data_IF_037495535379
#
_entry.id   IF_037495535379
#
_cell.length_a   1.000
_cell.length_b   1.000
_cell.length_c   1.000
_cell.angle_alpha   90.00
_cell.angle_beta   90.00
_cell.angle_gamma   90.00
#
_symmetry.space_group_name_H-M   'P 1'
#
loop_
_entity.id
_entity.type
_entity.pdbx_description
1 polymer ?
#
# COMPACT_ATOMS: atom_id res chain seq x y z
N UNK A 1 -12.72 -3.80 -71.95
CA UNK A 1 -12.68 -3.89 -70.54
C UNK A 1 -13.08 -2.06 -70.15
N UNK A 2 -14.76 -2.26 -69.92
CA UNK A 2 -15.34 -0.67 -69.77
C UNK A 2 -15.32 -0.01 -68.48
N UNK A 3 -14.76 0.75 -68.07
CA UNK A 3 -14.88 1.76 -66.61
C UNK A 3 -16.52 2.04 -66.67
N UNK A 4 -16.17 1.61 -65.25
CA UNK A 4 -18.07 1.49 -64.56
C UNK A 4 -18.19 2.62 -64.03
N UNK A 5 -19.51 2.67 -64.87
CA UNK A 5 -20.34 4.03 -65.00
C UNK A 5 -20.80 5.27 -63.80
N UNK A 6 -20.73 6.11 -63.28
CA UNK A 6 -20.36 7.07 -62.55
C UNK A 6 -21.41 6.69 -60.91
N UNK A 7 -22.32 6.00 -62.00
CA UNK A 7 -23.56 5.80 -60.95
C UNK A 7 -23.13 4.65 -59.89
N UNK A 8 -22.47 3.51 -60.64
CA UNK A 8 -21.48 2.40 -59.94
C UNK A 8 -20.98 2.48 -59.01
N UNK A 9 -19.91 3.82 -58.98
CA UNK A 9 -18.82 3.73 -58.00
C UNK A 9 -19.38 4.52 -57.14
N UNK A 10 -20.50 5.49 -57.23
CA UNK A 10 -21.41 5.70 -56.23
C UNK A 10 -22.51 5.28 -55.16
N UNK A 11 -22.85 3.65 -55.68
CA UNK A 11 -22.84 2.80 -54.85
C UNK A 11 -22.69 1.84 -54.31
N UNK A 12 -20.84 1.94 -54.76
CA UNK A 12 -19.99 1.33 -54.14
C UNK A 12 -19.61 2.26 -53.38
N UNK A 13 -19.03 3.15 -53.39
CA UNK A 13 -18.85 4.09 -51.97
C UNK A 13 -20.27 4.56 -50.43
N UNK A 14 -21.21 4.76 -51.29
CA UNK A 14 -22.67 4.26 -50.22
C UNK A 14 -22.44 3.18 -49.65
N UNK A 15 -22.29 1.76 -49.69
CA UNK A 15 -22.71 0.46 -49.87
C UNK A 15 -20.95 0.60 -48.92
N UNK A 16 -19.49 0.78 -49.36
CA UNK A 16 -18.54 1.10 -48.35
C UNK A 16 -18.74 1.50 -47.04
N UNK A 17 -19.39 2.37 -46.90
CA UNK A 17 -19.66 3.43 -45.83
C UNK A 17 -21.00 3.31 -44.94
N UNK A 18 -21.56 2.44 -45.71
CA UNK A 18 -22.92 1.99 -44.46
C UNK A 18 -21.95 0.63 -43.99
N UNK A 19 -21.09 0.04 -44.85
CA UNK A 19 -20.40 -1.26 -43.83
C UNK A 19 -19.49 -0.96 -42.76
N UNK A 20 -18.82 0.09 -43.11
CA UNK A 20 -18.26 0.75 -41.94
C UNK A 20 -19.41 1.64 -40.44
N UNK A 21 -20.41 2.45 -40.69
CA UNK A 21 -20.58 3.05 -39.74
C UNK A 21 -22.11 2.06 -39.24
N UNK A 22 -22.09 0.58 -39.79
CA UNK A 22 -23.52 -0.07 -38.85
C UNK A 22 -22.69 -0.60 -38.01
N UNK A 23 -21.62 -0.92 -37.97
CA UNK A 23 -20.33 -1.65 -37.14
C UNK A 23 -20.03 -0.99 -36.33
N UNK A 24 -19.57 0.68 -36.48
CA UNK A 24 -19.57 1.56 -35.51
C UNK A 24 -20.41 1.86 -34.47
N UNK A 25 -21.59 1.66 -35.55
CA UNK A 25 -22.62 2.39 -34.58
C UNK A 25 -23.03 1.15 -33.60
N UNK A 26 -23.10 -0.19 -33.97
CA UNK A 26 -23.01 -1.30 -33.11
C UNK A 26 -22.24 -1.12 -31.68
N UNK A 27 -21.11 -1.60 -32.16
CA UNK A 27 -19.79 -1.11 -31.35
C UNK A 27 -19.93 0.02 -30.39
N UNK A 28 -20.56 1.20 -30.69
CA UNK A 28 -21.09 2.31 -29.59
C UNK A 28 -22.18 1.83 -28.73
N UNK A 29 -22.88 1.39 -29.31
CA UNK A 29 -24.31 0.93 -28.89
C UNK A 29 -24.35 -0.41 -27.80
N UNK A 30 -23.27 -1.14 -28.06
CA UNK A 30 -22.77 -2.22 -26.91
C UNK A 30 -22.37 -1.55 -26.14
N UNK A 31 -20.89 -0.90 -26.40
CA UNK A 31 -19.66 -0.24 -25.38
C UNK A 31 -21.09 1.10 -24.26
N UNK A 32 -22.64 0.95 -24.96
CA UNK A 32 -23.05 2.21 -23.83
C UNK A 32 -24.10 1.59 -23.06
N UNK A 33 -24.08 0.18 -22.64
CA UNK A 33 -24.33 -0.83 -21.85
C UNK A 33 -23.89 -0.15 -20.72
N UNK A 34 -24.82 0.60 -19.81
CA UNK A 34 -24.48 1.24 -18.66
C UNK A 34 -23.42 0.15 -17.59
N UNK A 35 -22.52 0.81 -17.48
CA UNK A 35 -21.87 0.41 -16.20
C UNK A 35 -22.33 0.03 -15.16
N UNK A 36 -22.89 -0.73 -14.52
CA UNK A 36 -23.95 -1.38 -13.37
C UNK A 36 -23.36 -0.17 -12.68
N UNK A 37 -24.00 0.65 -12.49
CA UNK A 37 -23.73 1.65 -11.14
C UNK A 37 -23.48 1.43 -9.87
N UNK A 38 -22.07 1.31 -9.92
CA UNK A 38 -21.75 0.94 -8.69
C UNK A 38 -21.61 1.68 -7.85
N UNK A 39 -22.37 1.05 -6.56
CA UNK A 39 -23.58 1.71 -5.65
C UNK A 39 -22.36 2.91 -5.14
N UNK A 40 -23.05 4.04 -5.64
CA UNK A 40 -22.96 5.46 -4.94
C UNK A 40 -23.04 4.95 -3.21
N UNK A 41 -21.51 5.17 -1.97
CA UNK A 41 -21.64 5.17 -1.21
C UNK A 41 -22.03 4.27 -0.58
N UNK A 42 -21.07 3.27 -0.62
CA UNK A 42 -20.90 2.57 0.88
C UNK A 42 -19.80 3.05 1.59
N UNK A 43 -20.46 4.17 2.12
CA UNK A 43 -19.36 4.60 3.23
C UNK A 43 -19.05 3.69 3.95
N UNK A 44 -17.50 3.56 4.57
CA UNK A 44 -17.40 2.65 5.40
C UNK A 44 -18.02 3.03 6.35
N UNK A 45 -18.72 2.36 7.19
CA UNK A 45 -19.37 2.06 8.23
C UNK A 45 -17.46 1.56 9.29
N UNK A 46 -16.84 2.09 8.88
CA UNK A 46 -15.72 2.19 9.48
C UNK A 46 -16.50 3.38 10.82
N UNK A 47 -16.66 2.98 12.18
CA UNK A 47 -16.85 3.59 13.06
C UNK A 47 -15.70 4.90 13.00
N UNK A 48 -15.72 5.93 13.72
CA UNK A 48 -14.71 6.95 13.07
C UNK A 48 -14.24 6.23 13.83
N UNK A 49 -12.31 6.54 14.11
CA UNK A 49 -11.43 6.09 14.98
C UNK A 49 -11.78 7.02 16.16
N UNK A 50 -12.94 7.05 16.90
CA UNK A 50 -12.65 7.59 18.34
C UNK A 50 -11.53 6.71 18.72
N UNK A 51 -10.81 7.27 19.02
CA UNK A 51 -9.23 7.23 19.45
C UNK A 51 -9.40 6.67 21.14
N UNK A 52 -10.52 6.05 21.34
CA UNK A 52 -10.88 5.07 22.69
C UNK A 52 -9.52 4.03 22.42
N UNK A 53 -8.37 4.39 23.32
CA UNK A 53 -7.80 3.20 23.69
C UNK A 53 -8.90 1.62 24.23
N UNK A 54 -8.39 0.83 23.39
CA UNK A 54 -9.13 -0.75 23.99
C UNK A 54 -8.92 -0.83 25.21
N UNK A 55 -9.99 -1.20 25.81
CA UNK A 55 -10.01 -1.44 27.32
C UNK A 55 -9.09 -2.48 27.46
N UNK A 56 -8.16 -2.16 28.77
CA UNK A 56 -6.76 -3.42 28.57
C UNK A 56 -7.04 -4.69 28.65
N UNK A 57 -8.86 -5.05 28.45
CA UNK A 57 -9.07 -6.69 28.23
C UNK A 57 -9.42 -6.74 26.68
N UNK A 58 -9.23 -5.52 25.90
CA UNK A 58 -9.58 -6.29 24.20
C UNK A 58 -8.74 -6.85 23.89
N UNK A 59 -9.13 -8.18 23.05
CA UNK A 59 -8.15 -9.41 22.16
C UNK A 59 -7.67 -8.95 20.99
N UNK A 60 -6.35 -9.59 20.84
CA UNK A 60 -5.19 -8.86 20.11
C UNK A 60 -6.35 -9.40 18.60
N UNK A 61 -5.64 -8.12 17.91
CA UNK A 61 -6.23 -7.98 16.31
C UNK A 61 -5.32 -9.42 15.70
N UNK A 62 -6.54 -10.29 15.02
CA UNK A 62 -5.82 -11.37 14.32
C UNK A 62 -5.92 -10.80 12.78
N UNK A 63 -4.60 -11.22 12.69
CA UNK A 63 -3.92 -10.85 11.54
C UNK A 63 -3.44 -11.94 10.76
N UNK A 64 -3.92 -12.16 9.55
CA UNK A 64 -3.17 -13.04 8.50
C UNK A 64 -2.36 -12.50 7.39
N UNK A 65 -1.33 -12.96 7.48
CA UNK A 65 -0.28 -12.87 6.71
C UNK A 65 0.07 -13.03 5.50
N UNK A 66 0.31 -12.89 4.57
CA UNK A 66 0.30 -13.45 3.32
C UNK A 66 1.65 -14.21 3.25
N UNK A 67 1.86 -15.64 2.67
CA UNK A 67 3.06 -16.31 2.42
C UNK A 67 3.56 -15.86 0.99
N UNK A 68 4.14 -14.93 0.94
CA UNK A 68 4.85 -14.56 0.12
C UNK A 68 6.47 -14.92 -0.08
N UNK A 69 7.00 -15.02 -1.14
CA UNK A 69 8.28 -15.45 -1.74
C UNK A 69 9.38 -14.51 -1.11
N UNK A 70 10.12 -15.08 -0.22
CA UNK A 70 11.72 -14.28 0.39
C UNK A 70 11.78 -12.95 -0.63
N UNK A 71 11.97 -12.94 -2.13
CA UNK A 71 12.42 -12.19 -2.96
C UNK A 71 11.60 -10.70 -2.71
N UNK A 72 10.36 -10.76 -1.57
CA UNK A 72 9.21 -9.36 -1.90
C UNK A 72 9.55 -8.98 -0.55
N UNK A 73 10.58 -9.99 0.61
CA UNK A 73 10.82 -9.39 1.78
C UNK A 73 12.41 -9.47 2.33
N UNK A 74 12.63 -10.39 3.15
CA UNK A 74 13.93 -11.02 3.81
C UNK A 74 15.12 -11.32 2.48
N UNK A 75 14.73 -11.54 1.57
CA UNK A 75 15.96 -11.96 0.88
C UNK A 75 16.44 -10.60 0.21
N UNK A 76 16.14 -9.54 0.80
CA UNK A 76 16.28 -7.97 0.22
C UNK A 76 17.05 -7.88 1.42
N UNK A 77 17.24 -8.29 2.45
CA UNK A 77 17.95 -7.66 3.24
C UNK A 77 19.16 -8.60 3.50
N UNK A 78 19.20 -9.79 3.28
CA UNK A 78 20.15 -10.58 3.74
C UNK A 78 20.19 -11.28 2.04
N UNK A 79 20.97 -10.93 1.41
CA UNK A 79 20.86 -11.72 -0.27
C UNK A 79 20.75 -13.54 0.22
N UNK A 80 21.59 -13.98 1.20
CA UNK A 80 21.65 -15.09 1.37
C UNK A 80 20.51 -16.20 2.55
N UNK A 81 19.45 -15.49 2.87
CA UNK A 81 18.65 -15.90 3.64
C UNK A 81 17.50 -16.21 2.38
N UNK A 82 17.80 -16.04 0.78
CA UNK A 82 17.22 -16.39 -0.44
C UNK A 82 17.11 -18.42 -0.09
N UNK A 83 18.09 -19.00 0.59
CA UNK A 83 18.72 -20.21 0.67
C UNK A 83 18.02 -21.11 1.51
N UNK A 84 17.47 -20.17 2.73
CA UNK A 84 17.34 -21.17 3.88
C UNK A 84 15.95 -20.94 4.71
N UNK A 85 15.63 -22.81 5.50
CA UNK A 85 14.82 -22.80 5.96
C UNK A 85 15.29 -21.90 7.73
N UNK A 86 15.88 -20.61 7.65
CA UNK A 86 16.43 -19.86 8.21
C UNK A 86 14.69 -19.63 9.03
N UNK A 87 15.30 -19.68 10.50
CA UNK A 87 14.45 -18.44 11.28
C UNK A 87 15.05 -16.88 10.72
N UNK A 88 13.65 -16.24 10.90
CA UNK A 88 13.45 -14.69 10.82
C UNK A 88 14.51 -14.14 10.63
N UNK A 89 15.26 -13.54 10.17
CA UNK A 89 16.72 -12.70 9.80
C UNK A 89 16.61 -11.57 11.42
N UNK A 90 17.95 -11.44 11.85
CA UNK A 90 17.86 -10.33 12.99
C UNK A 90 18.31 -8.94 12.02
N UNK A 91 17.72 -8.10 12.59
CA UNK A 91 17.74 -6.89 12.07
C UNK A 91 19.29 -6.58 11.97
N UNK A 92 20.27 -6.23 10.78
CA UNK A 92 21.54 -6.38 10.60
C UNK A 92 22.17 -4.84 11.44
N UNK A 93 23.02 -5.34 12.69
CA UNK A 93 23.55 -4.38 13.69
C UNK A 93 24.45 -2.59 12.34
N UNK A 94 25.12 -3.56 10.95
CA UNK A 94 25.66 -2.44 9.99
C UNK A 94 24.21 -2.07 9.34
N UNK A 95 23.21 -1.91 9.22
CA UNK A 95 22.14 -1.47 8.71
C UNK A 95 21.97 0.27 9.09
N UNK A 96 22.85 0.85 8.96
CA UNK A 96 22.97 2.48 9.20
C UNK A 96 22.49 3.05 7.59
N UNK A 97 21.93 3.96 8.06
CA UNK A 97 21.51 4.66 6.81
C UNK A 97 20.19 4.82 6.36
N UNK A 98 19.20 4.83 5.27
CA UNK A 98 18.24 4.70 4.33
C UNK A 98 17.63 3.67 4.64
N UNK A 99 17.82 2.13 4.78
CA UNK A 99 17.76 1.32 5.31
C UNK A 99 16.87 0.79 6.94
N UNK A 100 17.47 1.82 7.71
CA UNK A 100 16.53 2.31 8.96
C UNK A 100 15.87 3.10 8.86
N UNK A 101 15.68 3.68 8.04
CA UNK A 101 14.47 5.13 8.25
C UNK A 101 13.38 4.40 7.62
N UNK A 102 13.15 3.10 6.90
CA UNK A 102 11.83 2.53 6.39
C UNK A 102 12.12 1.31 7.08
N UNK A 103 12.43 1.04 8.68
CA UNK A 103 12.56 -0.43 8.89
C UNK A 103 10.90 -0.59 9.38
N UNK A 104 9.99 -0.04 9.30
CA UNK A 104 8.68 -0.62 9.28
C UNK A 104 7.83 -2.00 8.69
N UNK A 105 8.62 -2.21 8.10
CA UNK A 105 8.11 -3.33 7.01
C UNK A 105 8.73 -4.36 7.76
N UNK A 106 9.37 -4.63 8.15
CA UNK A 106 10.50 -5.41 8.97
C UNK A 106 10.21 -5.37 10.50
N UNK A 107 9.35 -4.68 11.04
CA UNK A 107 8.85 -4.63 12.51
C UNK A 107 7.61 -5.25 12.54
N UNK A 108 6.41 -5.04 11.47
CA UNK A 108 5.31 -5.49 11.75
C UNK A 108 5.34 -6.62 11.19
N UNK A 109 6.44 -7.39 10.01
CA UNK A 109 6.63 -8.58 9.54
C UNK A 109 7.35 -9.60 11.33
N UNK A 110 8.14 -8.48 11.71
CA UNK A 110 9.07 -9.87 13.07
C UNK A 110 7.69 -10.27 14.24
N UNK A 111 6.96 -8.79 14.43
CA UNK A 111 5.59 -8.45 15.46
C UNK A 111 4.96 -10.07 15.06
N UNK A 112 4.81 -10.19 13.77
CA UNK A 112 3.90 -11.55 13.60
C UNK A 112 4.31 -12.72 13.48
N UNK A 113 5.73 -12.92 13.48
CA UNK A 113 6.54 -14.03 13.92
C UNK A 113 6.38 -15.09 14.98
N UNK A 114 5.83 -16.04 15.13
CA UNK A 114 5.95 -16.96 15.72
C UNK A 114 6.82 -16.78 16.78
N UNK A 115 6.48 -16.39 17.95
CA UNK A 115 7.79 -16.26 19.49
C UNK A 115 7.98 -14.74 19.02
N UNK A 116 7.93 -13.78 17.98
CA UNK A 116 8.29 -12.84 18.36
C UNK A 116 7.87 -11.49 19.19
N UNK A 117 7.62 -11.92 20.07
CA UNK A 117 7.44 -11.07 21.90
C UNK A 117 8.26 -12.16 22.86
N UNK A 118 9.39 -11.52 23.80
CA UNK A 118 9.87 -12.08 24.53
C UNK A 118 8.26 -12.01 25.98
N UNK A 119 7.80 -11.33 26.04
CA UNK A 119 6.30 -11.46 26.26
C UNK A 119 5.32 -12.30 26.23
N UNK A 120 4.80 -12.45 27.62
CA UNK A 120 3.51 -13.56 26.98
C UNK A 120 2.60 -13.39 26.75
N UNK A 121 1.49 -14.12 25.87
CA UNK A 121 0.34 -13.34 25.12
C UNK A 121 -0.43 -12.77 25.02
N UNK A 122 -0.20 -11.98 26.66
CA UNK A 122 -0.79 -11.08 27.42
C UNK A 122 -0.08 -9.86 27.24
N UNK A 123 -1.14 -9.11 26.23
CA UNK A 123 -0.66 -7.76 25.90
C UNK A 123 -0.23 -7.62 24.28
N UNK A 124 -0.55 -8.62 23.73
CA UNK A 124 -0.33 -8.14 22.47
C UNK A 124 -1.15 -7.73 21.78
N UNK A 125 -1.31 -6.81 21.06
CA UNK A 125 -1.23 -5.47 20.35
C UNK A 125 -2.42 -6.41 18.84
N UNK A 126 -1.30 -7.21 18.19
CA UNK A 126 -1.67 -8.27 17.06
C UNK A 126 -1.63 -9.78 17.29
N UNK A 127 -1.93 -10.58 17.01
CA UNK A 127 -1.40 -12.01 16.41
C UNK A 127 -1.74 -12.73 15.32
N UNK A 128 -0.77 -13.29 14.78
CA UNK A 128 -0.59 -13.81 13.25
C UNK A 128 -1.83 -15.25 13.39
N UNK A 129 -3.30 -15.41 12.52
CA UNK A 129 -3.33 -16.32 12.49
C UNK A 129 -3.10 -16.84 10.89
N UNK A 130 -3.09 -18.51 10.98
CA UNK A 130 -3.05 -19.35 10.05
C UNK A 130 -4.42 -19.45 8.95
N UNK A 131 -5.43 -19.52 9.54
CA UNK A 131 -6.35 -19.54 8.87
C UNK A 131 -6.68 -18.17 8.18
N UNK A 132 -6.87 -17.49 6.97
CA UNK A 132 -7.25 -16.68 6.62
C UNK A 132 -8.81 -15.96 7.10
N UNK A 133 -9.72 -17.15 7.17
CA UNK A 133 -11.24 -16.84 6.97
C UNK A 133 -11.14 -16.65 9.20
N UNK A 134 -10.17 -16.67 9.26
CA UNK A 134 -10.10 -16.35 11.40
C UNK A 134 -9.76 -14.63 10.64
N UNK A 135 -9.30 -14.14 10.24
CA UNK A 135 -8.40 -12.92 10.31
C UNK A 135 -9.58 -11.79 10.26
N UNK A 136 -9.30 -11.10 10.82
CA UNK A 136 -9.58 -9.62 10.85
C UNK A 136 -8.96 -8.33 10.05
N UNK A 137 -7.30 -8.61 9.97
CA UNK A 137 -7.18 -7.73 8.79
C UNK A 137 -5.50 -8.56 7.68
N UNK A 138 -5.17 -8.68 7.02
CA UNK A 138 -4.33 -9.40 5.87
C UNK A 138 -3.31 -8.07 5.95
N UNK A 139 -2.54 -8.64 6.49
CA UNK A 139 -0.73 -8.00 6.52
C UNK A 139 -0.15 -9.00 5.03
N UNK A 140 0.03 -7.78 4.03
CA UNK A 140 0.93 -7.79 2.92
C UNK A 140 2.64 -7.64 3.30
N UNK A 141 3.45 -8.62 3.01
CA UNK A 141 4.55 -8.58 3.85
C UNK A 141 5.50 -8.44 2.39
N UNK A 142 5.35 -6.70 1.67
CA UNK A 142 6.22 -6.67 0.66
C UNK A 142 6.97 -5.56 1.21
N UNK A 143 7.97 -5.33 0.95
CA UNK A 143 9.40 -4.41 1.99
C UNK A 143 9.46 -3.30 0.32
N UNK A 144 8.32 -2.75 0.00
CA UNK A 144 8.10 -1.86 -0.81
C UNK A 144 9.25 -0.54 -0.81
N UNK A 145 9.21 -0.05 0.50
CA UNK A 145 10.11 0.61 0.40
C UNK A 145 11.94 0.37 0.43
N UNK A 146 12.21 -1.18 0.98
CA UNK A 146 13.82 -1.71 0.50
C UNK A 146 13.52 -2.36 -0.96
N UNK A 147 13.09 -2.73 -1.37
CA UNK A 147 12.47 -2.85 -3.20
C UNK A 147 13.08 -1.42 -3.83
N UNK A 148 11.68 -0.39 -3.27
CA UNK A 148 13.05 0.96 -4.33
C UNK A 148 14.07 1.24 -3.92
N UNK A 149 15.02 0.83 -2.86
CA UNK A 149 16.18 1.28 -1.95
C UNK A 149 16.78 0.30 -2.88
N UNK A 150 16.77 -1.21 -3.12
CA UNK A 150 17.73 -2.23 -3.65
C UNK A 150 17.67 -1.71 -5.25
N UNK A 151 16.33 -1.87 -6.04
CA UNK A 151 16.31 -2.03 -7.17
C UNK A 151 16.09 -0.66 -8.30
N UNK A 152 16.02 0.86 -7.73
CA UNK A 152 15.51 2.13 -8.00
C UNK A 152 15.10 3.26 -7.38
N UNK A 153 16.90 3.45 -6.94
CA UNK A 153 16.70 5.12 -6.49
C UNK A 153 16.95 6.32 -7.48
N UNK A 154 16.66 5.91 -8.69
CA UNK A 154 16.79 6.91 -9.59
C UNK A 154 15.73 6.62 -10.36
N UNK A 155 15.13 5.29 -10.45
CA UNK A 155 13.90 4.92 -11.23
C UNK A 155 13.90 5.04 -12.62
N UNK A 156 15.01 5.41 -13.16
CA UNK A 156 15.24 5.54 -14.81
C UNK A 156 16.54 4.07 -14.66
N UNK A 157 16.80 3.15 -14.29
CA UNK A 157 17.83 2.47 -14.27
C UNK A 157 17.37 1.30 -14.92
N UNK A 158 17.85 0.41 -15.20
CA UNK A 158 17.73 -1.00 -15.48
C UNK A 158 17.37 -1.70 -14.44
N UNK A 159 17.68 -1.83 -12.97
CA UNK A 159 17.08 -2.56 -11.94
C UNK A 159 15.94 -2.33 -11.94
N UNK A 160 15.47 -1.01 -11.88
CA UNK A 160 14.09 -0.26 -11.81
C UNK A 160 12.94 -1.37 -12.18
N UNK A 161 12.99 -2.36 -13.26
CA UNK A 161 12.71 -2.76 -13.87
C UNK A 161 12.16 -3.94 -13.21
N UNK A 162 12.95 -4.62 -11.69
CA UNK A 162 12.93 -5.47 -10.67
C UNK A 162 12.13 -4.99 -9.88
N UNK A 163 12.37 -3.64 -9.67
CA UNK A 163 11.18 -3.45 -8.63
C UNK A 163 9.22 -3.10 -9.45
N UNK A 164 9.55 -2.87 -10.45
CA UNK A 164 8.17 -2.92 -11.59
C UNK A 164 7.72 -4.37 -11.50
N UNK A 165 8.65 -5.55 -11.65
CA UNK A 165 7.95 -6.45 -11.77
C UNK A 165 8.07 -7.57 -10.24
N UNK A 166 8.11 -7.21 -9.07
CA UNK A 166 7.82 -7.27 -7.94
C UNK A 166 6.52 -6.84 -7.86
N UNK A 167 6.26 -5.42 -8.16
CA UNK A 167 4.66 -4.63 -7.88
C UNK A 167 4.14 -5.89 -8.83
N UNK A 168 4.01 -5.97 -9.85
CA UNK A 168 3.43 -7.07 -10.95
C UNK A 168 2.93 -8.21 -10.21
N UNK A 169 3.93 -8.56 -9.77
CA UNK A 169 3.29 -10.28 -9.24
C UNK A 169 3.23 -10.00 -8.16
N UNK A 170 2.93 -8.92 -7.48
CA UNK A 170 2.54 -9.07 -6.12
C UNK A 170 0.99 -8.67 -6.28
N UNK A 171 0.68 -7.75 -7.16
CA UNK A 171 -0.69 -8.01 -7.74
C UNK A 171 -1.51 -9.12 -8.10
N UNK A 172 -0.47 -9.51 -8.95
CA UNK A 172 -1.08 -11.26 -9.75
C UNK A 172 -1.36 -11.94 -8.33
N UNK A 173 -0.50 -12.30 -7.20
CA UNK A 173 -0.80 -13.08 -6.19
C UNK A 173 -2.55 -12.22 -5.31
N UNK A 174 -2.45 -10.88 -4.82
CA UNK A 174 -3.66 -10.51 -4.66
C UNK A 174 -4.27 -10.68 -5.41
N UNK A 175 -4.89 -10.47 -6.64
CA UNK A 175 -6.12 -10.31 -7.26
C UNK A 175 -6.60 -12.18 -7.31
N UNK A 176 -5.52 -12.91 -7.81
CA UNK A 176 -6.22 -14.37 -7.11
C UNK A 176 -6.90 -14.65 -5.70
N UNK A 177 -6.64 -13.66 -4.83
CA UNK A 177 -7.00 -14.52 -3.86
C UNK A 177 -8.31 -14.04 -3.01
N UNK A 178 -9.21 -14.96 -2.86
CA UNK A 178 -10.80 -14.81 -2.28
C UNK A 178 -11.25 -13.54 -1.47
N UNK A 179 -9.78 -13.11 -0.62
CA UNK A 179 -9.78 -12.73 0.24
C UNK A 179 -9.21 -10.99 0.29
N UNK A 180 -8.56 -11.18 -0.73
CA UNK A 180 -8.78 -10.25 -1.65
C UNK A 180 -10.26 -9.33 -2.34
N UNK A 181 -10.09 -10.18 -3.28
CA UNK A 181 -11.90 -10.15 -4.13
C UNK A 181 -12.69 -9.52 -3.47
N UNK A 182 -12.94 -10.19 -2.30
CA UNK A 182 -14.46 -9.75 -1.44
C UNK A 182 -14.34 -8.28 -0.92
N UNK A 183 -12.94 -7.79 -0.30
CA UNK A 183 -12.60 -6.46 0.18
C UNK A 183 -12.67 -5.35 -0.87
N UNK A 184 -12.22 -5.97 -2.10
CA UNK A 184 -11.47 -5.15 -2.84
C UNK A 184 -9.82 -4.52 -2.62
N UNK A 185 -9.31 -5.47 -1.39
CA UNK A 185 -8.40 -4.89 -0.92
C UNK A 185 -7.97 -3.77 0.62
N UNK A 186 -9.74 -3.32 0.88
CA UNK A 186 -10.08 -2.87 2.03
C UNK A 186 -9.29 -3.20 3.60
N UNK A 187 -9.41 -4.17 3.71
CA UNK A 187 -8.91 -5.11 4.92
C UNK A 187 -7.38 -5.33 4.47
N UNK A 188 -6.87 -5.07 3.63
CA UNK A 188 -5.26 -5.46 3.61
C UNK A 188 -4.51 -4.03 3.87
N UNK A 189 -3.25 -4.56 4.63
CA UNK A 189 -2.23 -3.35 5.26
C UNK A 189 -1.10 -3.43 4.31
N UNK A 190 -0.45 -2.63 3.44
CA UNK A 190 0.42 -2.41 2.99
C UNK A 190 1.43 -1.36 3.27
N UNK A 191 2.62 -2.06 3.49
CA UNK A 191 3.88 -1.13 3.84
C UNK A 191 4.01 -0.27 3.07
N UNK A 192 3.89 1.10 3.25
CA UNK A 192 4.48 2.32 1.66
C UNK A 192 4.99 2.90 2.28
N UNK A 193 6.07 3.01 3.22
CA UNK A 193 6.36 3.97 4.05
C UNK A 193 7.77 4.89 3.62
N UNK A 194 8.74 4.63 2.00
CA UNK A 194 8.90 5.42 1.53
C UNK A 194 8.55 6.35 0.64
N UNK A 195 8.79 7.37 -0.03
CA UNK A 195 7.48 8.34 -0.60
C UNK A 195 7.28 7.29 -1.79
N UNK A 196 8.24 6.98 -2.61
CA UNK A 196 8.47 6.33 -4.29
C UNK A 196 8.31 5.05 -3.82
N UNK A 197 8.01 4.37 -2.82
CA UNK A 197 7.84 3.06 -2.56
C UNK A 197 6.19 2.62 -3.36
N UNK A 198 6.05 1.28 -4.35
CA UNK A 198 5.09 1.13 -4.90
C UNK A 198 4.96 1.66 -6.09
N UNK A 199 5.48 2.96 -6.69
CA UNK A 199 5.25 4.09 -7.48
C UNK A 199 4.32 3.76 -8.73
N UNK A 200 4.81 1.99 -9.31
CA UNK A 200 4.20 2.05 -10.54
C UNK A 200 2.46 1.73 -10.76
N UNK A 201 2.46 1.05 -9.44
CA UNK A 201 0.95 0.42 -9.17
C UNK A 201 0.39 0.48 -7.98
N UNK A 202 0.34 2.18 -7.70
CA UNK A 202 -0.25 2.17 -6.33
C UNK A 202 -1.19 2.65 -6.22
N UNK A 203 -2.62 3.12 -7.50
CA UNK A 203 -3.19 3.17 -7.64
C UNK A 203 -4.48 2.30 -7.70
N UNK A 204 -3.79 0.95 -7.88
CA UNK A 204 -4.07 -0.71 -7.81
C UNK A 204 -4.55 -0.82 -6.17
N UNK A 205 -3.61 0.18 -5.48
CA UNK A 205 -4.13 -0.09 -4.32
C UNK A 205 -4.05 0.78 -3.46
N UNK A 206 -5.10 1.76 -3.88
CA UNK A 206 -5.34 2.65 -2.73
C UNK A 206 -6.70 2.47 -2.06
N UNK A 207 -7.24 1.45 -2.01
CA UNK A 207 -8.30 0.98 -1.03
C UNK A 207 -7.64 0.74 0.43
N UNK A 208 -6.16 0.06 0.12
CA UNK A 208 -5.57 -0.66 1.47
C UNK A 208 -5.65 0.49 2.16
N UNK A 209 -5.33 -0.40 3.76
CA UNK A 209 -4.62 0.65 4.86
C UNK A 209 -3.32 1.01 4.65
N UNK A 210 -2.36 1.76 4.16
CA UNK A 210 -1.31 2.07 3.58
C UNK A 210 -0.49 2.43 4.99
N UNK A 211 0.93 2.32 5.03
CA UNK A 211 1.88 2.59 6.25
C UNK A 211 2.40 3.85 5.02
N UNK A 212 2.20 4.83 5.54
CA UNK A 212 3.30 5.56 5.00
C UNK A 212 3.95 6.65 6.31
N UNK A 213 4.91 7.23 5.55
CA UNK A 213 5.82 8.19 6.55
C UNK A 213 4.93 9.58 6.34
N UNK A 214 4.41 9.98 5.59
CA UNK A 214 3.48 11.41 5.95
C UNK A 214 2.68 11.35 4.55
N UNK A 215 1.97 12.68 4.55
CA UNK A 215 1.00 12.58 3.14
C UNK A 215 1.48 13.64 2.25
N UNK A 216 2.80 14.17 2.60
CA UNK A 216 3.58 15.13 1.54
C UNK A 216 3.59 14.90 0.14
N UNK A 217 3.34 13.28 -0.12
CA UNK A 217 4.11 12.68 -2.22
C UNK A 217 2.64 12.34 -2.72
N UNK A 218 1.69 12.27 -1.45
CA UNK A 218 0.47 11.20 -1.96
C UNK A 218 -0.46 12.45 -2.06
N UNK A 219 -1.48 11.97 -3.34
CA UNK A 219 -2.45 12.48 -3.17
C UNK A 219 -3.82 11.75 -2.36
N UNK A 220 -4.75 13.04 -2.02
CA UNK A 220 -5.76 12.55 -0.89
C UNK A 220 -6.56 11.50 -1.05
N UNK A 221 -6.42 11.39 -2.36
CA UNK A 221 -7.39 9.91 -2.76
C UNK A 221 -6.55 8.41 -2.58
N UNK A 222 -5.08 8.68 -2.83
CA UNK A 222 -4.46 7.79 -2.28
C UNK A 222 -4.06 7.28 -1.23
N UNK A 223 -3.54 8.52 -0.52
CA UNK A 223 -3.66 8.31 1.15
C UNK A 223 -3.80 9.16 1.81
N UNK A 224 -4.90 9.29 3.36
CA UNK A 224 -5.78 9.73 3.53
C UNK A 224 -5.32 9.40 5.15
N UNK A 225 -5.52 10.49 6.41
CA UNK A 225 -5.76 10.20 8.01
C UNK A 225 -6.91 9.06 8.26
N UNK A 226 -7.74 8.88 6.91
CA UNK A 226 -9.28 8.28 7.11
C UNK A 226 -9.29 6.96 7.30
N UNK A 227 -8.40 6.03 6.39
CA UNK A 227 -7.78 4.66 6.19
C UNK A 227 -6.34 4.61 6.66
N UNK A 228 -5.31 5.48 6.52
CA UNK A 228 -3.88 4.94 6.02
C UNK A 228 -3.34 5.54 7.88
N UNK A 229 -2.30 5.07 8.07
CA UNK A 229 -1.54 5.06 9.51
C UNK A 229 -0.06 5.49 8.97
N UNK A 230 0.06 6.79 9.54
CA UNK A 230 1.62 7.15 9.66
C UNK A 230 2.46 6.84 10.83
N UNK A 231 3.61 6.03 10.39
CA UNK A 231 4.86 5.77 11.25
C UNK A 231 5.59 6.76 10.77
N UNK A 232 6.30 7.52 11.79
CA UNK A 232 7.01 8.84 11.90
C UNK A 232 8.54 8.37 11.39
N UNK A 233 9.52 8.43 11.00
CA UNK A 233 10.39 8.04 10.54
C UNK A 233 11.19 8.02 11.76
N UNK A 234 12.50 7.07 11.94
CA UNK A 234 13.06 6.99 12.88
C UNK A 234 14.30 8.09 13.50
N UNK A 235 14.07 8.75 13.05
CA UNK A 235 15.11 10.21 12.92
C UNK A 235 14.72 11.58 13.60
N UNK A 236 13.26 11.24 13.12
CA UNK A 236 12.43 12.21 13.56
C UNK A 236 11.97 12.47 15.06
N UNK A 237 11.38 11.72 15.52
CA UNK A 237 10.78 10.89 16.90
C UNK A 237 11.96 10.54 17.49
N UNK A 238 12.06 10.63 18.68
CA UNK A 238 12.94 10.14 19.49
C UNK A 238 12.80 8.80 20.10
N UNK A 239 12.94 7.66 20.47
CA UNK A 239 12.80 6.66 20.96
C UNK A 239 12.08 6.64 22.58
N UNK A 240 10.76 6.28 22.39
CA UNK A 240 9.89 6.22 23.95
C UNK A 240 10.26 5.05 24.31
N UNK A 241 10.82 5.72 25.37
CA UNK A 241 11.00 3.93 26.30
C UNK A 241 10.01 3.67 27.77
N UNK A 242 9.33 4.47 27.66
CA UNK A 242 8.58 4.81 28.69
C UNK A 242 6.90 4.93 28.46
N UNK A 243 6.15 3.77 28.24
CA UNK A 243 4.76 4.07 27.56
C UNK A 243 3.70 4.58 28.49
N UNK A 244 3.98 5.10 29.82
CA UNK A 244 3.22 5.42 30.87
C UNK A 244 3.24 6.77 31.47
N UNK A 245 2.69 7.70 30.40
CA UNK A 245 2.45 9.21 30.99
C UNK A 245 1.14 9.65 31.18
N UNK A 246 1.04 10.14 32.67
CA UNK A 246 -0.04 10.66 32.96
C UNK A 246 -1.19 11.12 32.75
N UNK A 247 -0.89 11.34 30.84
CA UNK A 247 -1.32 12.11 29.84
C UNK A 247 -0.83 12.30 28.37
N UNK A 248 -1.41 11.08 27.50
CA UNK A 248 -1.08 10.88 26.24
C UNK A 248 -1.33 11.74 25.26
N UNK A 249 -2.26 13.01 25.32
CA UNK A 249 -2.57 14.28 24.67
C UNK A 249 -1.70 14.76 25.05
N UNK A 250 -1.18 15.42 26.13
CA UNK A 250 0.03 16.31 26.28
C UNK A 250 1.55 16.27 25.36
N UNK A 251 1.78 15.46 25.25
CA UNK A 251 3.27 14.83 24.53
C UNK A 251 2.68 15.35 22.45
N UNK A 252 1.49 15.09 22.18
CA UNK A 252 0.93 15.62 20.53
C UNK A 252 0.84 17.00 20.98
N UNK A 253 0.09 17.54 21.72
CA UNK A 253 0.05 18.49 21.76
C UNK A 253 1.31 19.96 22.09
N UNK A 254 2.73 19.19 22.47
CA UNK A 254 3.68 19.87 22.32
C UNK A 254 4.72 19.51 20.82
N UNK A 255 4.41 18.37 20.32
CA UNK A 255 5.00 18.24 19.01
C UNK A 255 4.59 18.93 17.92
N UNK A 256 3.01 19.20 17.97
CA UNK A 256 1.92 20.40 17.17
C UNK A 256 2.47 21.33 17.34
N UNK A 257 2.51 22.17 18.51
CA UNK A 257 3.03 23.47 18.67
C UNK A 257 4.64 23.94 18.76
N UNK A 258 5.54 22.63 18.74
CA UNK A 258 7.01 22.59 18.43
C UNK A 258 6.60 23.22 16.60
N UNK A 259 6.51 22.25 16.10
CA UNK A 259 6.21 22.46 14.47
C UNK A 259 5.32 23.68 14.01
N UNK A 260 4.76 24.08 14.93
CA UNK A 260 4.01 25.46 14.30
C UNK A 260 5.02 26.91 14.23
N UNK A 261 5.67 26.58 15.71
CA UNK A 261 6.32 27.89 15.80
C UNK A 261 7.38 27.47 14.73
N UNK A 262 8.35 26.72 14.29
CA UNK A 262 9.44 26.16 13.17
C UNK A 262 8.99 26.78 12.16
N UNK A 263 7.33 26.73 11.88
CA UNK A 263 6.83 27.03 10.09
C UNK A 263 6.87 28.60 10.42
N UNK A 264 6.71 29.20 11.17
CA UNK A 264 6.87 30.68 11.54
C UNK A 264 7.82 31.21 11.57
N UNK A 265 9.29 30.31 11.71
CA UNK A 265 10.21 30.84 11.65
C UNK A 265 11.00 31.22 10.39
N UNK A 266 10.54 30.40 9.28
CA UNK A 266 10.63 29.96 7.72
C UNK A 266 10.30 30.54 6.90
N UNK A 267 8.77 31.33 7.14
CA UNK A 267 8.28 32.67 6.45
C UNK A 267 8.55 33.76 7.05
N UNK A 268 9.54 34.27 7.38
CA UNK A 268 9.73 35.91 7.63
C UNK A 268 10.44 36.70 6.61
N UNK A 269 8.73 37.45 6.05
CA UNK A 269 9.29 38.57 4.98
C UNK A 269 10.09 39.67 5.43
N UNK A 270 11.92 39.39 4.51
CA UNK A 270 12.39 40.05 4.75
C UNK A 270 11.85 41.47 3.22
N UNK A 271 11.36 42.21 3.46
CA UNK A 271 10.81 43.38 2.04
C UNK A 271 9.41 43.00 1.52
#
# INVERSE_FOLDING_TARGET
MGAPGSRAVALGAAFLLLLVALPSAFLYLTSSSAAPAASRSALLNLRPFSARCPPAAAPPLRVFMYDLPARFHVAMMTPDAASANATFPTWPPSSGGIKRQHSVEYWMMASLQDGGGAGSAEGREAVRVRDPDAAEAFFVPFFSSLSFNVHGRNMTDPDTEADRLLQVELMEILWKSKHWQRSAGRDHVIPMHHPNAFRFLRDMVNASILIVADFGRYTKELASLRKDVVAPYVHVVDSFLDDDPPDPLRLVQHYFSSEGALSGKMYGTDL
#
